data_IF_384248901904
#
_entry.id   IF_384248901904
#
_cell.length_a   1.000
_cell.length_b   1.000
_cell.length_c   1.000
_cell.angle_alpha   90.00
_cell.angle_beta   90.00
_cell.angle_gamma   90.00
#
_symmetry.space_group_name_H-M   'P 1'
#
loop_
_entity.id
_entity.type
_entity.pdbx_description
1 polymer ?
#
# COMPACT_ATOMS: atom_id res chain seq x y z
N UNK A 1 -2.08 16.61 32.07
CA UNK A 1 -2.68 16.99 30.64
C UNK A 1 -2.24 15.48 29.70
N UNK A 2 -3.46 15.22 29.12
CA UNK A 2 -3.16 14.15 28.07
C UNK A 2 -2.19 14.85 27.19
N UNK A 3 -1.52 14.12 26.09
CA UNK A 3 -0.64 14.74 25.26
C UNK A 3 -1.51 14.31 24.09
N UNK A 4 -1.30 15.40 22.66
CA UNK A 4 -2.09 15.36 21.58
C UNK A 4 -0.95 14.91 20.28
N UNK A 5 -1.66 13.54 19.95
CA UNK A 5 -0.77 13.73 18.86
C UNK A 5 -1.58 14.31 17.41
N UNK A 6 -0.54 14.98 16.60
CA UNK A 6 -0.83 15.74 15.40
C UNK A 6 -0.18 15.23 14.20
N UNK A 7 -0.83 14.96 13.15
CA UNK A 7 0.21 14.74 11.48
C UNK A 7 1.24 15.80 11.17
N UNK A 8 1.90 15.36 11.43
CA UNK A 8 3.24 16.26 10.95
C UNK A 8 3.66 16.56 9.65
N UNK A 9 3.65 15.07 9.24
CA UNK A 9 3.72 14.97 7.74
C UNK A 9 3.35 14.12 6.95
N UNK A 10 2.76 14.30 5.73
CA UNK A 10 2.27 13.20 4.97
C UNK A 10 2.78 13.17 3.64
N UNK A 11 2.69 11.92 2.80
CA UNK A 11 3.23 11.91 1.22
C UNK A 11 2.21 10.97 0.63
N UNK A 12 2.04 10.78 -0.38
CA UNK A 12 1.36 10.04 -1.08
C UNK A 12 1.71 9.65 -2.47
N UNK A 13 1.65 8.57 -2.96
CA UNK A 13 1.99 8.36 -4.67
C UNK A 13 0.40 7.59 -5.07
N UNK A 14 -0.36 8.15 -5.70
CA UNK A 14 -1.69 7.48 -6.43
C UNK A 14 -1.11 7.50 -7.92
N UNK A 15 -2.32 6.68 -8.71
CA UNK A 15 -2.62 6.78 -10.06
C UNK A 15 -3.34 8.14 -10.04
N UNK A 16 -4.09 8.94 -9.09
CA UNK A 16 -4.97 9.96 -9.22
C UNK A 16 -3.52 11.40 -9.14
N UNK A 17 -2.57 11.11 -8.40
CA UNK A 17 -1.61 12.10 -8.13
C UNK A 17 -0.52 11.45 -7.68
N UNK A 18 1.09 12.07 -8.33
CA UNK A 18 1.94 11.45 -7.86
C UNK A 18 2.97 11.73 -6.31
N UNK A 19 2.20 12.90 -6.10
CA UNK A 19 2.33 13.68 -4.81
C UNK A 19 0.99 14.22 -3.70
N UNK A 20 1.57 14.96 -2.82
CA UNK A 20 0.49 15.29 -1.83
C UNK A 20 0.07 16.86 -2.30
N UNK A 21 0.94 17.46 -2.87
CA UNK A 21 0.58 18.82 -3.74
C UNK A 21 -0.17 18.59 -5.27
N UNK A 22 -0.24 17.66 -5.89
CA UNK A 22 -0.88 17.41 -6.72
C UNK A 22 -2.21 17.05 -6.58
N UNK A 23 -2.36 15.79 -5.60
CA UNK A 23 -3.37 15.52 -5.25
C UNK A 23 -4.36 16.57 -4.73
N UNK A 24 -4.50 17.94 -3.53
CA UNK A 24 -4.85 18.77 -3.50
C UNK A 24 -4.89 19.26 -4.38
N UNK A 25 -4.37 19.73 -5.52
CA UNK A 25 -4.63 20.67 -6.82
C UNK A 25 -6.09 19.90 -7.69
N UNK A 26 -5.43 18.57 -7.92
CA UNK A 26 -6.45 17.41 -8.73
C UNK A 26 -8.07 17.57 -8.12
N UNK A 27 -7.95 17.42 -6.73
CA UNK A 27 -9.26 17.63 -5.85
C UNK A 27 -9.89 18.90 -6.04
N UNK A 28 -8.96 20.31 -5.89
CA UNK A 28 -9.79 21.42 -6.15
C UNK A 28 -10.66 21.24 -7.39
N UNK A 29 -9.75 20.83 -8.87
CA UNK A 29 -10.33 20.97 -9.57
C UNK A 29 -11.38 19.97 -10.14
N UNK A 30 -11.68 19.30 -9.46
CA UNK A 30 -12.34 17.75 -9.43
C UNK A 30 -12.07 17.19 -10.57
N UNK A 31 -10.97 16.65 -10.79
CA UNK A 31 -10.30 15.93 -12.07
C UNK A 31 -10.60 14.52 -12.31
N UNK A 32 -10.59 13.61 -12.70
CA UNK A 32 -11.23 12.24 -12.52
C UNK A 32 -9.74 11.36 -12.75
N UNK A 33 -9.69 10.38 -11.81
CA UNK A 33 -8.80 9.55 -12.21
C UNK A 33 -8.81 8.33 -13.54
N UNK A 34 -7.74 8.49 -13.85
CA UNK A 34 -7.40 7.54 -15.19
C UNK A 34 -7.39 6.18 -14.95
N UNK A 35 -8.31 5.82 -16.07
CA UNK A 35 -8.48 4.26 -15.69
C UNK A 35 -8.05 3.43 -17.59
N UNK A 36 -7.73 2.24 -16.73
CA UNK A 36 -6.80 1.22 -17.47
C UNK A 36 -7.36 -0.18 -18.10
N UNK A 37 -7.68 -0.68 -18.51
CA UNK A 37 -8.23 -2.19 -18.39
C UNK A 37 -6.96 -3.02 -17.79
N UNK A 38 -7.28 -4.07 -17.33
CA UNK A 38 -6.50 -4.78 -16.25
C UNK A 38 -5.40 -5.93 -17.53
N UNK A 39 -6.63 -6.57 -18.13
CA UNK A 39 -6.35 -7.58 -19.45
C UNK A 39 -5.92 -6.71 -20.87
N UNK A 40 -5.27 -7.58 -21.80
CA UNK A 40 -5.08 -7.05 -23.01
C UNK A 40 -6.03 -7.21 -23.59
N UNK A 41 -7.35 -8.05 -23.45
CA UNK A 41 -8.66 -8.47 -24.25
C UNK A 41 -9.26 -8.39 -23.50
N UNK A 42 -10.62 -8.21 -23.96
CA UNK A 42 -12.11 -9.49 -23.54
C UNK A 42 -12.30 -10.92 -23.31
N UNK A 43 -11.21 -11.41 -24.52
CA UNK A 43 -11.13 -13.04 -24.28
C UNK A 43 -9.86 -12.93 -23.32
N UNK A 44 -8.91 -12.39 -23.07
CA UNK A 44 -8.11 -12.51 -22.10
C UNK A 44 -9.06 -12.95 -20.62
N UNK A 45 -9.66 -11.88 -20.53
CA UNK A 45 -10.38 -11.47 -18.86
C UNK A 45 -11.35 -12.95 -19.16
N UNK A 46 -11.83 -13.21 -20.31
CA UNK A 46 -12.82 -14.25 -20.22
C UNK A 46 -12.04 -15.95 -19.68
N UNK A 47 -11.57 -15.72 -20.58
CA UNK A 47 -10.00 -17.00 -20.80
C UNK A 47 -9.83 -16.87 -18.91
N UNK A 48 -9.62 -16.27 -18.23
CA UNK A 48 -8.84 -16.00 -16.60
C UNK A 48 -10.54 -15.67 -15.76
N UNK A 49 -11.73 -16.10 -16.37
CA UNK A 49 -12.80 -16.09 -15.25
C UNK A 49 -13.77 -15.02 -15.06
N UNK A 50 -13.28 -13.98 -15.57
CA UNK A 50 -14.69 -12.72 -15.33
C UNK A 50 -15.27 -12.32 -16.66
N UNK A 51 -16.19 -12.01 -16.53
CA UNK A 51 -17.50 -11.08 -17.28
C UNK A 51 -16.89 -10.57 -18.36
N UNK A 52 -16.15 -10.03 -18.23
CA UNK A 52 -15.43 -9.16 -19.42
C UNK A 52 -13.95 -8.29 -18.93
N UNK A 53 -13.57 -7.25 -19.39
CA UNK A 53 -12.33 -6.39 -18.93
C UNK A 53 -12.81 -5.74 -18.09
N UNK A 54 -11.51 -5.77 -17.07
CA UNK A 54 -11.92 -4.39 -15.57
C UNK A 54 -11.08 -3.59 -15.97
N UNK A 55 -11.69 -2.18 -15.63
CA UNK A 55 -11.22 -1.00 -15.41
C UNK A 55 -10.58 -0.37 -13.85
N UNK A 56 -9.22 -0.14 -14.20
CA UNK A 56 -8.44 -0.11 -13.08
C UNK A 56 -7.65 1.13 -12.88
N UNK A 57 -7.46 1.55 -11.49
CA UNK A 57 -6.52 2.64 -11.81
C UNK A 57 -5.18 2.30 -10.81
N UNK A 58 -3.95 2.10 -12.04
CA UNK A 58 -2.89 1.79 -11.85
C UNK A 58 -2.00 3.21 -11.64
N UNK A 59 -1.14 2.84 -11.15
CA UNK A 59 0.43 3.75 -10.99
C UNK A 59 1.08 3.62 -12.35
N UNK A 60 1.50 4.84 -13.09
CA UNK A 60 2.28 4.66 -14.41
C UNK A 60 3.58 4.19 -14.21
N UNK A 61 4.51 4.06 -13.13
CA UNK A 61 5.33 3.59 -12.83
C UNK A 61 5.56 2.29 -13.14
N UNK A 62 5.90 1.25 -14.09
CA UNK A 62 6.36 -0.12 -14.16
C UNK A 62 7.63 -0.68 -14.14
N UNK A 63 8.65 0.58 -13.50
CA UNK A 63 10.32 -0.21 -13.04
C UNK A 63 10.82 0.33 -11.64
N UNK A 64 10.24 0.85 -11.00
CA UNK A 64 10.50 1.70 -9.44
C UNK A 64 10.39 -0.13 -8.82
N UNK A 65 11.07 -0.14 -8.26
CA UNK A 65 10.79 -1.65 -6.82
C UNK A 65 9.91 -0.46 -5.92
N UNK A 66 8.45 -1.68 -5.58
CA UNK A 66 8.06 -0.93 -4.71
C UNK A 66 8.76 -0.12 -3.48
N UNK A 67 9.69 -0.48 -3.13
CA UNK A 67 10.48 0.02 -1.86
C UNK A 67 10.82 1.07 -1.92
N UNK A 68 11.37 0.90 -3.30
CA UNK A 68 12.14 2.74 -3.48
C UNK A 68 11.32 3.77 -3.45
N UNK A 69 10.05 3.62 -3.91
CA UNK A 69 8.82 4.44 -3.75
C UNK A 69 8.57 4.68 -2.39
N UNK A 70 8.35 3.54 -1.38
CA UNK A 70 7.94 3.45 0.06
C UNK A 70 9.29 4.89 0.60
N UNK A 71 10.16 3.97 0.23
CA UNK A 71 11.68 5.15 0.97
C UNK A 71 11.70 6.69 0.64
N UNK A 72 10.99 6.50 -0.72
CA UNK A 72 11.20 8.22 -0.93
C UNK A 72 9.55 8.90 -0.44
N UNK A 73 8.67 7.58 -0.31
CA UNK A 73 7.64 8.70 0.54
C UNK A 73 8.03 8.73 1.89
N UNK A 74 8.37 7.93 2.75
CA UNK A 74 9.14 7.66 4.09
C UNK A 74 10.33 9.40 4.08
N UNK A 75 10.81 9.51 2.99
CA UNK A 75 11.94 10.57 2.98
C UNK A 75 10.77 12.09 2.98
N UNK A 76 9.96 12.20 1.91
CA UNK A 76 8.84 12.80 1.48
C UNK A 76 8.39 13.49 3.01
N UNK A 77 7.55 12.46 3.72
CA UNK A 77 7.36 12.58 4.81
C UNK A 77 7.92 13.42 5.88
N UNK A 78 9.09 12.79 6.11
CA UNK A 78 10.52 13.00 7.40
C UNK A 78 9.92 14.51 7.07
N UNK A 79 10.99 15.05 5.92
CA UNK A 79 11.31 16.55 5.59
C UNK A 79 10.15 17.31 5.59
N UNK A 80 8.75 16.90 5.09
CA UNK A 80 7.66 18.07 5.63
C UNK A 80 7.33 18.16 7.05
N UNK A 81 7.91 17.25 8.08
CA UNK A 81 7.64 17.30 9.45
C UNK A 81 8.86 18.25 10.14
N UNK A 82 10.07 18.21 8.93
CA UNK A 82 11.32 19.03 9.48
C UNK A 82 12.55 18.14 10.38
N UNK A 83 11.97 16.83 10.21
CA UNK A 83 13.06 15.66 10.68
C UNK A 83 13.84 15.11 9.68
N UNK A 84 14.64 14.46 9.92
CA UNK A 84 15.66 13.29 8.79
C UNK A 84 14.99 12.01 9.86
N UNK A 85 15.98 10.55 8.78
CA UNK A 85 15.83 9.32 9.21
C UNK A 85 16.20 9.12 10.84
N UNK A 86 16.87 9.80 11.32
CA UNK A 86 17.36 9.34 12.64
C UNK A 86 16.99 9.63 13.70
N UNK A 87 14.89 10.07 13.70
CA UNK A 87 14.16 10.16 14.35
C UNK A 87 13.76 8.97 14.62
N UNK A 88 13.70 7.87 13.70
CA UNK A 88 13.29 6.80 13.41
C UNK A 88 13.61 5.60 14.12
N UNK A 89 14.75 6.04 14.72
CA UNK A 89 15.87 4.93 15.24
C UNK A 89 15.81 5.06 17.20
N UNK A 90 14.50 5.26 17.60
CA UNK A 90 14.30 5.94 18.83
C UNK A 90 13.60 5.01 19.53
N UNK A 91 14.01 4.47 20.81
CA UNK A 91 12.84 3.42 21.46
C UNK A 91 10.84 3.94 21.16
N UNK A 92 10.90 5.20 21.59
CA UNK A 92 9.49 6.28 21.37
C UNK A 92 8.88 6.38 20.19
N UNK A 93 9.29 5.33 18.97
CA UNK A 93 9.26 4.93 17.78
C UNK A 93 8.09 4.05 17.30
N UNK A 94 7.62 4.08 16.71
CA UNK A 94 6.72 3.01 16.38
C UNK A 94 6.49 2.91 14.77
N UNK A 95 6.50 1.92 13.78
CA UNK A 95 6.31 2.12 12.81
C UNK A 95 4.88 1.06 12.42
N UNK A 96 4.41 1.14 11.63
CA UNK A 96 2.85 0.73 11.11
C UNK A 96 3.07 0.17 9.43
N UNK A 97 3.09 -1.14 9.12
CA UNK A 97 2.84 -1.29 7.43
C UNK A 97 1.10 -1.43 7.33
N UNK A 98 0.29 -0.69 6.41
CA UNK A 98 -0.75 -1.37 5.75
C UNK A 98 -1.18 -1.56 4.26
N UNK A 99 -2.47 -1.69 3.94
CA UNK A 99 -2.42 -2.18 2.75
C UNK A 99 -1.73 -3.35 2.52
N UNK A 100 -1.96 -3.90 1.00
CA UNK A 100 -2.08 -5.26 0.80
C UNK A 100 -0.57 -5.95 0.91
N UNK A 101 0.52 -4.98 0.90
CA UNK A 101 1.85 -5.12 1.02
C UNK A 101 2.67 -5.88 -0.38
N UNK A 102 3.60 -6.30 -0.21
CA UNK A 102 4.17 -7.56 -1.35
C UNK A 102 3.68 -8.56 -0.90
N UNK A 103 2.96 -9.56 -2.08
CA UNK A 103 3.04 -11.21 -1.86
C UNK A 103 2.70 -11.58 -3.14
N UNK A 104 2.96 -12.58 -3.28
CA UNK A 104 3.07 -13.65 -4.72
C UNK A 104 1.69 -13.45 -5.39
N UNK A 105 1.70 -13.38 -6.19
CA UNK A 105 0.49 -13.03 -7.32
C UNK A 105 0.22 -14.83 -7.89
N UNK A 106 -1.01 -14.74 -7.86
CA UNK A 106 -1.34 -16.34 -8.08
C UNK A 106 -1.03 -16.44 -9.36
N UNK A 107 -0.99 -15.31 -10.11
CA UNK A 107 -0.64 -16.04 -11.82
C UNK A 107 0.62 -15.62 -11.86
N UNK A 108 1.84 -15.82 -11.36
CA UNK A 108 2.70 -16.24 -11.23
C UNK A 108 2.99 -17.37 -11.01
N UNK A 109 2.24 -18.13 -9.96
CA UNK A 109 2.39 -19.71 -9.78
C UNK A 109 1.66 -20.73 -11.21
N UNK A 110 0.51 -20.23 -11.55
CA UNK A 110 -0.41 -20.14 -12.57
C UNK A 110 0.96 -20.55 -13.71
N UNK A 111 1.73 -19.42 -14.36
CA UNK A 111 2.61 -19.62 -15.26
C UNK A 111 3.76 -20.36 -14.81
N UNK A 112 4.28 -20.61 -13.28
CA UNK A 112 5.22 -21.80 -13.18
C UNK A 112 4.63 -23.08 -13.41
N UNK A 113 3.77 -23.05 -13.01
CA UNK A 113 2.93 -24.34 -13.53
C UNK A 113 2.62 -25.10 -14.79
N UNK A 114 2.28 -23.68 -15.38
CA UNK A 114 1.88 -24.12 -16.95
C UNK A 114 3.02 -24.13 -18.34
N UNK A 115 4.31 -23.84 -17.58
CA UNK A 115 5.67 -23.16 -18.58
C UNK A 115 6.40 -24.14 -17.71
N UNK A 116 6.27 -25.41 -16.61
CA UNK A 116 7.64 -26.00 -16.65
C UNK A 116 7.16 -27.48 -16.02
N UNK A 117 8.12 -28.33 -16.41
CA UNK A 117 8.00 -29.84 -16.03
C UNK A 117 8.11 -29.86 -14.52
N UNK A 118 7.04 -30.38 -13.81
CA UNK A 118 6.84 -30.50 -12.46
C UNK A 118 7.98 -31.73 -11.71
N UNK A 119 8.62 -32.32 -12.94
CA UNK A 119 8.98 -33.79 -12.88
C UNK A 119 10.61 -32.70 -12.07
N UNK A 120 11.70 -32.38 -12.65
CA UNK A 120 12.78 -31.42 -12.57
C UNK A 120 12.83 -30.17 -11.75
N UNK A 121 11.94 -29.73 -10.42
CA UNK A 121 12.39 -28.64 -9.84
C UNK A 121 13.43 -27.63 -9.71
N UNK A 122 14.56 -28.56 -9.25
CA UNK A 122 15.45 -28.22 -9.18
C UNK A 122 16.45 -27.54 -10.33
N UNK A 123 16.07 -27.68 -11.77
CA UNK A 123 16.20 -27.20 -13.24
C UNK A 123 15.39 -25.71 -13.15
N UNK A 124 14.79 -25.39 -12.68
CA UNK A 124 13.79 -23.96 -13.39
C UNK A 124 14.51 -23.12 -12.74
N UNK A 125 14.71 -22.37 -13.80
CA UNK A 125 15.29 -21.33 -13.10
C UNK A 125 14.21 -19.88 -12.72
N UNK A 126 12.70 -20.01 -12.87
CA UNK A 126 12.17 -19.41 -12.36
C UNK A 126 11.58 -19.43 -11.37
N UNK A 127 12.00 -20.87 -10.02
CA UNK A 127 11.64 -20.70 -8.77
C UNK A 127 11.99 -20.27 -7.70
N UNK A 128 13.28 -19.26 -8.00
CA UNK A 128 13.89 -17.77 -7.88
C UNK A 128 12.62 -17.00 -7.59
N UNK A 129 12.09 -16.66 -7.99
CA UNK A 129 10.57 -15.71 -8.25
C UNK A 129 9.40 -16.28 -7.36
N UNK A 130 9.59 -17.59 -7.20
CA UNK A 130 9.07 -18.75 -5.96
C UNK A 130 9.37 -17.90 -4.41
N UNK A 131 10.64 -17.22 -4.48
CA UNK A 131 11.51 -17.44 -2.99
C UNK A 131 10.26 -16.85 -1.99
N UNK A 132 10.53 -17.48 -1.00
CA UNK A 132 9.76 -17.01 0.25
C UNK A 132 9.83 -15.35 0.15
N UNK A 133 11.15 -15.39 0.15
CA UNK A 133 11.31 -13.62 0.68
C UNK A 133 10.57 -12.68 -0.05
N UNK A 134 9.99 -12.91 -1.27
CA UNK A 134 8.75 -12.39 -2.18
C UNK A 134 7.51 -12.24 -1.34
N UNK A 135 7.40 -13.61 -0.94
CA UNK A 135 6.05 -14.11 -0.36
C UNK A 135 5.38 -13.68 0.91
N UNK A 136 6.19 -13.58 1.39
CA UNK A 136 5.87 -12.85 3.07
C UNK A 136 5.89 -11.10 2.98
N UNK A 137 4.77 -11.13 3.55
CA UNK A 137 4.74 -9.56 3.85
C UNK A 137 5.25 -8.79 5.15
N UNK A 138 6.45 -9.80 6.04
CA UNK A 138 7.00 -9.86 6.85
C UNK A 138 8.57 -9.04 6.36
N UNK A 139 8.19 -9.66 4.59
CA UNK A 139 9.45 -9.02 4.05
C UNK A 139 9.83 -7.34 3.87
N UNK A 140 8.61 -6.71 4.46
CA UNK A 140 8.41 -5.19 4.15
C UNK A 140 8.85 -4.98 5.79
N UNK A 141 8.57 -5.38 6.69
CA UNK A 141 8.60 -5.12 8.23
C UNK A 141 10.34 -5.36 8.45
N UNK A 142 10.97 -6.20 7.92
CA UNK A 142 12.50 -6.72 8.20
C UNK A 142 13.43 -5.35 7.09
N UNK A 143 12.51 -5.39 6.01
CA UNK A 143 13.37 -4.22 5.40
C UNK A 143 13.23 -2.98 5.77
N UNK A 144 12.56 -2.22 6.12
CA UNK A 144 12.17 -1.12 6.98
C UNK A 144 12.72 -1.16 8.14
N UNK A 145 12.69 -1.96 9.23
CA UNK A 145 13.23 -2.36 10.43
C UNK A 145 15.41 -2.09 10.18
N UNK A 146 15.46 -2.86 8.55
CA UNK A 146 17.33 -2.85 8.76
C UNK A 146 17.46 -1.57 8.04
N UNK A 147 16.80 -0.52 7.05
CA UNK A 147 17.32 -0.12 6.66
C UNK A 147 17.00 1.62 7.63
N UNK A 148 16.13 1.37 8.54
CA UNK A 148 16.34 2.96 9.43
C UNK A 148 16.52 2.66 10.63
N UNK A 149 17.14 1.36 10.88
CA UNK A 149 17.59 0.63 12.04
C UNK A 149 16.62 0.90 13.52
N UNK A 150 15.38 0.24 13.18
CA UNK A 150 14.52 0.69 13.65
C UNK A 150 14.59 -0.41 15.23
N UNK A 151 14.20 -0.04 16.40
CA UNK A 151 13.89 -0.83 17.20
C UNK A 151 12.93 -1.46 17.60
N UNK A 152 12.04 -1.36 16.97
CA UNK A 152 11.25 -2.52 17.22
C UNK A 152 10.31 -2.87 15.60
N UNK A 153 10.56 -3.98 15.27
CA UNK A 153 9.51 -4.83 14.12
C UNK A 153 8.53 -4.04 13.63
N UNK A 154 8.04 -3.56 12.58
CA UNK A 154 6.87 -2.73 12.28
C UNK A 154 5.48 -4.48 11.92
N UNK A 155 4.44 -4.20 12.83
CA UNK A 155 3.57 -4.98 13.01
C UNK A 155 2.89 -4.70 11.12
N UNK A 156 2.62 -5.60 10.70
CA UNK A 156 1.49 -5.38 9.04
C UNK A 156 0.29 -5.09 10.03
N UNK A 157 -0.44 -4.43 9.62
CA UNK A 157 -2.03 -4.43 9.73
C UNK A 157 -2.89 -4.47 9.11
N UNK A 158 -3.79 -5.64 9.20
CA UNK A 158 -4.30 -6.51 7.74
C UNK A 158 -6.10 -6.14 8.80
N UNK A 159 -6.50 -5.11 8.49
CA UNK A 159 -8.01 -4.93 8.75
C UNK A 159 -8.55 -4.79 7.81
N UNK A 160 -8.43 -5.47 6.44
CA UNK A 160 -9.23 -5.32 5.53
C UNK A 160 -9.29 -3.75 5.09
N UNK A 161 -10.29 -2.90 4.60
CA UNK A 161 -9.89 -1.76 4.17
C UNK A 161 -10.19 -0.49 5.19
N UNK A 162 -10.25 -1.06 6.19
CA UNK A 162 -9.97 -0.02 7.94
C UNK A 162 -8.50 -0.05 8.41
N UNK A 163 -7.90 -0.95 7.47
CA UNK A 163 -6.00 -1.29 7.97
C UNK A 163 -5.32 0.34 8.31
N UNK A 164 -5.28 1.10 7.67
CA UNK A 164 -4.71 2.56 7.58
C UNK A 164 -5.01 3.41 8.55
N UNK A 165 -6.64 3.42 8.85
CA UNK A 165 -7.28 3.98 10.01
C UNK A 165 -7.20 3.29 11.64
N UNK A 166 -6.83 1.88 11.56
CA UNK A 166 -6.79 1.43 12.67
C UNK A 166 -5.29 1.34 12.74
N UNK A 167 -4.18 2.09 12.18
CA UNK A 167 -2.84 2.05 12.53
C UNK A 167 -2.62 3.45 12.86
N UNK A 168 -3.41 4.43 12.66
CA UNK A 168 -3.86 5.39 12.79
C UNK A 168 -4.11 5.53 14.23
N UNK A 169 -5.26 5.10 14.57
CA UNK A 169 -5.64 4.92 15.78
C UNK A 169 -5.08 4.74 16.66
N UNK A 170 -4.44 3.66 16.45
CA UNK A 170 -3.31 2.98 17.38
C UNK A 170 -2.39 4.04 17.94
N UNK A 171 -1.96 4.55 16.60
CA UNK A 171 -0.54 5.40 16.89
C UNK A 171 -1.01 6.60 17.58
N UNK A 172 -1.97 7.40 17.44
CA UNK A 172 -3.02 8.51 18.09
C UNK A 172 -2.78 7.83 19.80
N UNK A 173 -3.38 6.70 20.25
CA UNK A 173 -3.80 6.04 21.38
C UNK A 173 -2.34 6.07 22.42
N UNK A 174 -1.22 5.39 21.10
CA UNK A 174 -0.41 5.19 22.40
C UNK A 174 0.79 7.03 22.07
N UNK A 175 0.46 7.41 21.32
CA UNK A 175 1.31 8.94 21.71
C UNK A 175 0.37 9.65 22.69
N UNK A 176 -0.91 9.62 22.84
CA UNK A 176 -1.91 10.29 23.74
C UNK A 176 -1.77 9.46 25.29
N UNK A 177 -1.21 8.27 25.71
CA UNK A 177 -1.07 7.57 26.72
C UNK A 177 0.40 7.98 27.03
N UNK A 178 1.45 8.54 26.11
CA UNK A 178 2.71 8.70 26.72
C UNK A 178 3.84 7.70 26.42
N UNK A 179 3.49 6.17 25.54
CA UNK A 179 3.78 5.80 25.57
C UNK A 179 5.35 5.45 24.08
N UNK A 180 4.83 6.57 23.14
CA UNK A 180 5.31 6.99 21.86
C UNK A 180 5.60 8.25 21.58
N UNK A 181 6.58 8.99 21.12
CA UNK A 181 6.32 10.22 20.45
C UNK A 181 6.63 10.24 19.02
N UNK A 182 6.34 9.37 18.61
CA UNK A 182 6.12 9.26 16.59
C UNK A 182 5.70 8.03 16.34
N UNK A 183 4.99 7.79 15.50
CA UNK A 183 3.72 6.99 15.00
C UNK A 183 4.11 7.47 13.32
N UNK A 184 5.26 6.29 12.50
CA UNK A 184 5.23 6.61 10.99
C UNK A 184 4.07 5.66 10.77
N UNK A 185 3.33 5.90 10.14
CA UNK A 185 2.10 4.74 9.10
C UNK A 185 2.62 4.56 7.50
N UNK A 186 2.94 3.45 6.82
CA UNK A 186 3.01 3.43 5.64
C UNK A 186 1.97 2.37 4.96
N UNK A 187 1.30 3.23 3.98
CA UNK A 187 0.31 2.16 3.09
C UNK A 187 1.26 1.27 1.99
N UNK A 188 1.02 0.31 1.82
CA UNK A 188 1.92 -0.51 0.75
C UNK A 188 0.79 -1.15 -0.30
N UNK A 189 0.16 -0.72 -1.55
CA UNK A 189 -0.95 -1.09 -2.40
C UNK A 189 -0.78 -1.54 -3.27
N UNK A 190 -0.32 -2.36 -3.90
CA UNK A 190 -0.36 -3.11 -5.43
C UNK A 190 -1.36 -4.05 -5.49
N UNK A 191 -2.10 -3.85 -6.35
CA UNK A 191 -3.25 -4.77 -6.74
C UNK A 191 -2.55 -5.98 -7.82
N UNK A 192 -3.01 -7.22 -7.50
CA UNK A 192 -2.90 -8.33 -7.96
C UNK A 192 -4.25 -9.01 -7.98
N UNK A 193 -3.54 -10.17 -8.94
CA UNK A 193 -5.03 -10.86 -10.01
C UNK A 193 -6.02 -11.56 -8.71
N UNK A 194 -5.37 -12.21 -7.71
CA UNK A 194 -6.46 -12.65 -6.72
C UNK A 194 -7.43 -11.74 -6.31
N UNK A 195 -6.93 -10.26 -5.92
CA UNK A 195 -7.48 -9.36 -5.52
C UNK A 195 -8.92 -8.61 -6.43
N UNK A 196 -8.70 -9.00 -7.83
CA UNK A 196 -10.02 -8.80 -8.78
C UNK A 196 -10.67 -10.04 -8.82
N UNK A 197 -10.28 -10.98 -8.47
CA UNK A 197 -11.02 -12.54 -8.91
C UNK A 197 -11.68 -12.30 -7.26
N UNK A 198 -11.67 -12.18 -6.11
CA UNK A 198 -12.44 -11.70 -4.98
C UNK A 198 -13.14 -10.94 -5.16
N UNK A 199 -13.03 -9.75 -5.61
CA UNK A 199 -13.94 -8.78 -6.24
C UNK A 199 -14.95 -8.83 -7.04
N UNK A 200 -14.46 -9.64 -8.37
CA UNK A 200 -15.40 -10.07 -9.24
C UNK A 200 -16.64 -11.17 -8.65
N UNK A 201 -16.08 -12.11 -7.83
CA UNK A 201 -16.95 -13.13 -7.18
C UNK A 201 -17.59 -12.58 -6.29
N UNK A 202 -17.64 -11.16 -6.08
CA UNK A 202 -18.74 -10.56 -5.12
C UNK A 202 -19.79 -9.37 -5.98
N UNK A 203 -19.25 -9.51 -7.23
CA UNK A 203 -19.95 -8.40 -8.26
C UNK A 203 -19.80 -7.05 -7.93
N UNK A 204 -18.80 -6.51 -7.71
CA UNK A 204 -18.36 -5.41 -6.91
C UNK A 204 -17.21 -4.73 -7.77
N UNK A 205 -16.79 -5.45 -9.43
CA UNK A 205 -16.18 -4.66 -10.13
C UNK A 205 -16.76 -3.96 -11.17
N UNK A 206 -17.73 -3.92 -11.15
CA UNK A 206 -19.31 -3.39 -12.10
C UNK A 206 -18.94 -1.92 -12.95
N UNK A 207 -18.48 -0.97 -11.76
CA UNK A 207 -18.27 0.32 -11.73
C UNK A 207 -17.44 0.95 -12.54
N UNK A 208 -18.13 1.85 -13.56
CA UNK A 208 -17.42 2.63 -14.41
C UNK A 208 -17.19 4.24 -13.25
N UNK A 209 -17.70 4.35 -12.54
CA UNK A 209 -17.79 5.69 -11.73
C UNK A 209 -17.70 5.39 -10.09
N UNK A 210 -17.08 5.47 -8.96
CA UNK A 210 -17.33 6.04 -7.78
C UNK A 210 -18.51 6.47 -7.52
N UNK A 211 -19.31 6.12 -7.04
CA UNK A 211 -20.44 6.66 -6.18
C UNK A 211 -20.87 6.08 -4.66
N UNK A 212 -20.06 6.99 -3.33
CA UNK A 212 -19.99 6.54 -2.61
C UNK A 212 -21.28 6.71 -1.84
N UNK A 213 -22.13 5.82 -0.89
CA UNK A 213 -23.18 5.93 -0.40
C UNK A 213 -24.50 6.27 -1.57
N UNK A 214 -24.13 6.16 -3.02
CA UNK A 214 -25.39 6.38 -4.24
C UNK A 214 -26.10 5.75 -3.99
N UNK A 215 -27.69 5.42 -4.16
CA UNK A 215 -28.56 4.67 -4.79
C UNK A 215 -28.40 3.59 -5.77
N UNK A 216 -27.43 4.27 -6.86
CA UNK A 216 -26.81 3.80 -8.37
C UNK A 216 -25.51 3.08 -7.99
N UNK A 217 -25.31 2.85 -6.58
CA UNK A 217 -23.56 2.49 -6.50
C UNK A 217 -23.63 1.09 -6.61
N UNK A 218 -22.74 0.75 -7.72
CA UNK A 218 -23.29 -1.31 -8.26
C UNK A 218 -21.66 -1.80 -8.25
N UNK A 219 -20.48 -0.89 -7.64
CA UNK A 219 -19.15 -1.22 -7.08
C UNK A 219 -18.28 -0.06 -6.75
N UNK A 220 -17.20 -1.01 -7.36
CA UNK A 220 -15.37 0.31 -6.79
C UNK A 220 -14.83 -0.45 -8.05
N UNK A 221 -14.30 1.36 -8.06
CA UNK A 221 -12.95 1.14 -8.72
C UNK A 221 -11.68 0.69 -8.08
N UNK A 222 -10.88 -0.23 -8.44
CA UNK A 222 -9.48 -0.71 -7.46
C UNK A 222 -8.60 0.15 -7.98
N UNK A 223 -8.02 0.49 -7.50
CA UNK A 223 -6.49 1.57 -7.54
C UNK A 223 -5.14 0.55 -6.75
N UNK A 224 -4.21 1.05 -7.28
CA UNK A 224 -3.05 1.29 -6.47
C UNK A 224 -2.26 2.47 -5.93
N UNK A 225 -1.58 2.29 -4.59
CA UNK A 225 -1.78 3.58 -3.99
C UNK A 225 -0.58 3.51 -2.98
N UNK A 226 0.17 4.15 -2.77
CA UNK A 226 1.18 4.21 -1.71
C UNK A 226 1.25 5.55 -0.66
N UNK A 227 1.76 5.22 0.60
CA UNK A 227 1.37 6.66 1.32
C UNK A 227 2.08 6.00 2.58
N UNK A 228 2.98 7.03 3.21
CA UNK A 228 2.92 7.85 4.38
C UNK A 228 2.08 8.88 5.03
N UNK A 229 2.54 8.57 6.50
CA UNK A 229 1.77 9.90 6.99
C UNK A 229 2.61 9.64 9.01
N UNK A 230 2.90 10.54 9.12
CA UNK A 230 3.57 11.03 10.82
C UNK A 230 3.00 11.33 11.13
N UNK A 231 2.69 10.75 12.64
CA UNK A 231 2.21 11.27 13.83
C UNK A 231 2.99 11.85 14.51
N UNK A 232 2.82 12.63 15.32
CA UNK A 232 4.02 13.14 16.41
C UNK A 232 3.42 13.73 17.40
N UNK A 233 4.24 13.38 18.43
CA UNK A 233 3.54 14.19 19.92
C UNK A 233 3.64 15.64 20.15
N UNK A 234 2.94 15.99 20.24
CA UNK A 234 2.70 17.66 20.50
C UNK A 234 3.76 18.61 21.37
N UNK A 235 4.37 17.88 22.56
CA UNK A 235 4.90 17.80 23.47
C UNK A 235 6.63 17.78 22.38
N UNK A 236 6.97 16.88 21.71
CA UNK A 236 7.97 16.20 21.37
C UNK A 236 8.27 17.45 19.79
N UNK A 237 7.07 18.05 19.26
CA UNK A 237 7.51 19.12 18.18
C UNK A 237 7.56 20.60 18.71
N UNK A 238 7.86 20.73 20.28
CA UNK A 238 7.59 21.82 20.50
C UNK A 238 9.28 21.99 21.50
N UNK A 239 9.75 21.01 21.48
CA UNK A 239 11.15 20.87 22.23
C UNK A 239 12.46 20.77 20.83
#
# INVERSE_FOLDING_TARGET
MSERAIISGFSVCLPYAENSSLLIENLRQGKRVHLSPWFTSDKQAIDCGFSGNILIAKLKRDNDSAFDLVYKLINETLIQAGLNEDCLKGNRVRVYITGIGPRVDVMDYRNFYNYNDMEDVSLISSIKNLSVKNMSQDTASYRLAKRYELKHLPPNMNCTSNSSLTAIHLGIRAIEQGGIDLALIINISKIKYQDLVFLESQGMLESEMVQPFGINSNGVIFAEGYGAMLLESQQHRLG
#
